data_IF_196909693118
#
_entry.id   IF_196909693118
#
_cell.length_a   1.000
_cell.length_b   1.000
_cell.length_c   1.000
_cell.angle_alpha   90.00
_cell.angle_beta   90.00
_cell.angle_gamma   90.00
#
_symmetry.space_group_name_H-M   'P 1'
#
loop_
_entity.id
_entity.type
_entity.pdbx_description
1 polymer ?
#
# COMPACT_ATOMS: atom_id res chain seq x y z
N UNK A 1 -29.14 58.16 40.43
CA UNK A 1 -29.21 57.31 38.88
C UNK A 1 -27.91 56.33 38.76
N UNK A 2 -28.05 55.36 37.88
CA UNK A 2 -27.36 54.59 37.91
C UNK A 2 -26.86 53.46 38.31
N UNK A 3 -27.92 52.06 38.45
CA UNK A 3 -27.11 51.20 37.09
C UNK A 3 -26.26 49.90 38.24
N UNK A 4 -26.63 48.83 38.27
CA UNK A 4 -26.83 47.49 38.43
C UNK A 4 -25.56 46.77 37.37
N UNK A 5 -24.21 46.84 37.57
CA UNK A 5 -23.92 45.23 36.50
C UNK A 5 -23.32 43.97 37.42
N UNK A 6 -24.15 43.45 38.20
CA UNK A 6 -23.62 42.28 38.38
C UNK A 6 -23.33 41.33 36.87
N UNK A 7 -21.86 41.18 37.04
CA UNK A 7 -20.65 40.72 36.13
C UNK A 7 -21.03 38.84 36.55
N UNK A 8 -21.76 38.41 35.75
CA UNK A 8 -21.34 37.04 35.77
C UNK A 8 -19.97 36.41 34.95
N UNK A 9 -18.88 36.44 35.92
CA UNK A 9 -17.88 35.72 35.16
C UNK A 9 -18.07 33.92 34.84
N UNK A 10 -18.43 33.35 34.11
CA UNK A 10 -18.56 32.55 33.93
C UNK A 10 -16.75 31.75 32.93
N UNK A 11 -16.25 30.70 34.07
CA UNK A 11 -15.15 30.15 33.65
C UNK A 11 -15.39 29.01 33.12
N UNK A 12 -14.95 28.81 31.81
CA UNK A 12 -15.32 27.66 31.24
C UNK A 12 -14.34 27.04 31.28
N UNK A 13 -13.85 25.96 31.86
CA UNK A 13 -12.67 24.89 32.22
C UNK A 13 -13.19 23.74 30.76
N UNK A 14 -12.76 24.16 29.84
CA UNK A 14 -12.50 23.08 29.16
C UNK A 14 -11.53 21.91 29.64
N UNK A 15 -11.94 20.84 30.02
CA UNK A 15 -10.97 19.51 30.64
C UNK A 15 -10.91 19.05 29.50
N UNK A 16 -9.62 19.50 28.94
CA UNK A 16 -8.69 18.60 28.18
C UNK A 16 -8.35 17.32 28.55
N UNK A 17 -8.90 16.11 28.46
CA UNK A 17 -8.36 14.86 28.93
C UNK A 17 -7.12 14.69 28.10
N UNK A 18 -6.16 14.34 28.59
CA UNK A 18 -4.75 13.90 28.40
C UNK A 18 -5.31 12.29 27.68
N UNK A 19 -5.08 12.40 26.13
CA UNK A 19 -5.40 10.94 25.58
C UNK A 19 -4.26 10.00 26.33
N UNK A 20 -4.84 8.99 27.11
CA UNK A 20 -3.81 8.11 27.50
C UNK A 20 -3.20 7.23 26.50
N UNK A 21 -2.11 7.50 25.82
CA UNK A 21 -1.57 6.58 24.95
C UNK A 21 -0.88 5.45 25.84
N UNK A 22 -1.59 4.20 26.00
CA UNK A 22 -1.59 3.02 26.87
C UNK A 22 -1.77 1.80 25.96
N UNK A 23 -1.14 0.93 26.71
CA UNK A 23 -1.65 -0.38 26.28
C UNK A 23 -2.27 -1.01 26.40
N UNK A 24 -3.62 -1.47 25.58
CA UNK A 24 -5.18 -1.84 25.44
C UNK A 24 -5.17 -3.41 26.55
N UNK A 25 -6.54 -3.37 27.10
CA UNK A 25 -6.68 -4.54 27.85
C UNK A 25 -7.13 -5.65 26.55
N UNK A 26 -7.25 -6.56 26.60
CA UNK A 26 -7.53 -7.49 25.30
C UNK A 26 -9.02 -7.21 24.93
N UNK A 27 -10.08 -6.86 26.20
CA UNK A 27 -11.12 -6.63 25.29
C UNK A 27 -11.79 -5.18 25.27
N UNK A 28 -9.96 -3.95 24.77
CA UNK A 28 -10.66 -2.91 24.76
C UNK A 28 -9.99 -3.19 23.51
N UNK A 29 -8.80 -3.83 23.18
CA UNK A 29 -8.45 -3.83 22.08
C UNK A 29 -9.11 -4.58 20.74
N UNK A 30 -9.88 -5.73 21.35
CA UNK A 30 -10.92 -6.05 20.49
C UNK A 30 -11.82 -5.06 19.91
N UNK A 31 -12.26 -4.66 21.37
CA UNK A 31 -13.44 -3.17 20.39
C UNK A 31 -12.56 -2.69 19.66
N UNK A 32 -11.43 -2.37 19.98
CA UNK A 32 -10.88 -1.23 19.34
C UNK A 32 -10.46 -1.59 17.66
N UNK A 33 -10.16 -2.41 17.34
CA UNK A 33 -9.93 -3.29 15.52
C UNK A 33 -10.72 -4.25 14.97
N UNK A 34 -11.69 -4.63 16.14
CA UNK A 34 -13.03 -5.44 15.06
C UNK A 34 -13.54 -4.54 14.45
N UNK A 35 -14.02 -5.02 13.27
CA UNK A 35 -15.37 -4.24 12.67
C UNK A 35 -15.04 -3.50 11.75
N UNK A 36 -13.65 -3.17 11.72
CA UNK A 36 -12.62 -2.06 11.42
C UNK A 36 -11.13 -2.28 10.03
N UNK A 37 -11.12 -1.45 9.58
CA UNK A 37 -10.31 -1.22 8.11
C UNK A 37 -8.92 -0.66 8.43
N UNK A 38 -7.81 -1.10 8.52
CA UNK A 38 -6.20 -0.48 8.87
C UNK A 38 -5.32 -0.68 7.74
N UNK A 39 -4.85 0.18 7.59
CA UNK A 39 -3.66 0.56 6.72
C UNK A 39 -2.42 0.04 7.81
N UNK A 40 -1.35 -0.61 7.61
CA UNK A 40 -0.39 -1.15 7.97
C UNK A 40 0.92 -0.86 7.71
N UNK A 41 2.24 -0.30 8.41
CA UNK A 41 3.18 -0.35 8.37
C UNK A 41 4.40 -1.04 9.61
N UNK A 42 5.47 -1.84 8.53
CA UNK A 42 5.74 -2.59 10.02
C UNK A 42 7.35 -2.02 9.64
N UNK A 43 8.17 -2.18 10.88
CA UNK A 43 9.56 -2.12 11.30
C UNK A 43 10.56 -2.27 9.97
N UNK A 44 9.93 -3.52 9.52
CA UNK A 44 10.96 -4.29 8.52
C UNK A 44 10.69 -3.87 7.15
N UNK A 45 9.88 -2.83 6.96
CA UNK A 45 9.52 -2.34 5.54
C UNK A 45 8.10 -2.97 5.16
N UNK A 46 7.68 -4.14 5.56
CA UNK A 46 6.55 -5.14 4.99
C UNK A 46 5.19 -3.87 5.31
N UNK A 47 4.38 -3.96 4.17
CA UNK A 47 3.01 -2.62 4.32
C UNK A 47 1.61 -3.37 3.87
N UNK A 48 0.45 -2.88 4.11
CA UNK A 48 -0.49 -2.96 3.41
C UNK A 48 -1.92 -2.62 4.00
N UNK A 49 -2.91 -3.24 3.96
CA UNK A 49 -4.15 -2.78 4.28
C UNK A 49 -5.43 -3.89 5.18
N UNK A 50 -5.76 -4.07 5.88
CA UNK A 50 -6.67 -5.30 6.26
C UNK A 50 -7.67 -4.84 7.06
N UNK A 51 -9.21 -5.63 6.83
CA UNK A 51 -10.01 -5.70 7.91
C UNK A 51 -10.37 -6.99 8.66
N UNK A 52 -10.46 -6.25 9.83
CA UNK A 52 -10.66 -7.43 11.02
C UNK A 52 -12.55 -7.55 11.16
N UNK A 53 -13.03 -8.97 10.83
CA UNK A 53 -14.56 -8.93 11.05
C UNK A 53 -14.69 -9.23 13.01
N UNK A 54 -16.65 -9.42 13.08
CA UNK A 54 -16.85 -9.61 14.29
C UNK A 54 -16.49 -11.16 15.06
N UNK A 55 -15.77 -11.96 13.83
CA UNK A 55 -16.02 -13.20 14.01
C UNK A 55 -14.22 -13.38 13.57
N UNK A 56 -13.57 -12.77 14.25
CA UNK A 56 -12.11 -12.34 14.17
C UNK A 56 -11.40 -13.18 13.19
N UNK A 57 -12.42 -13.18 11.19
CA UNK A 57 -11.91 -13.41 10.23
C UNK A 57 -10.89 -12.25 9.82
N UNK A 58 -10.16 -12.19 9.02
CA UNK A 58 -9.32 -11.00 8.54
C UNK A 58 -9.28 -11.15 6.93
N UNK A 59 -9.68 -10.32 6.36
CA UNK A 59 -8.86 -10.04 4.59
C UNK A 59 -8.65 -8.77 4.43
N UNK A 60 -7.45 -8.94 3.82
CA UNK A 60 -6.15 -7.55 3.51
C UNK A 60 -5.44 -8.22 2.34
N UNK A 61 -4.50 -7.03 1.70
CA UNK A 61 -4.02 -7.00 1.47
C UNK A 61 -1.86 -6.71 1.68
N UNK A 62 -1.41 -7.68 1.25
CA UNK A 62 0.02 -6.85 2.10
C UNK A 62 1.29 -7.42 1.17
N UNK A 63 2.28 -6.12 1.37
CA UNK A 63 3.70 -5.92 0.24
C UNK A 63 4.65 -6.41 1.25
N UNK A 64 5.24 -7.36 1.43
CA UNK A 64 6.48 -7.56 1.90
C UNK A 64 7.60 -6.90 1.69
N UNK A 65 7.83 -6.29 2.64
CA UNK A 65 9.45 -5.52 2.56
C UNK A 65 9.09 -4.10 1.57
N UNK A 66 8.02 -3.84 1.68
CA UNK A 66 7.33 -2.60 0.87
C UNK A 66 7.78 -2.27 -0.40
N UNK A 67 8.17 -3.09 -1.02
CA UNK A 67 8.53 -3.72 -2.87
C UNK A 67 8.42 -4.70 -3.10
N UNK A 68 7.48 -5.00 -4.75
CA UNK A 68 7.39 -6.57 -5.19
C UNK A 68 5.68 -6.30 -4.90
N UNK A 69 4.98 -7.39 -5.45
CA UNK A 69 4.13 -7.92 -5.53
C UNK A 69 3.36 -7.42 -4.91
N UNK A 70 1.80 -6.78 -4.89
CA UNK A 70 0.47 -7.32 -3.55
C UNK A 70 -0.07 -8.56 -3.73
N UNK A 71 -0.17 -9.00 -2.45
CA UNK A 71 -0.51 -10.44 -2.25
C UNK A 71 -1.65 -10.29 -1.15
N UNK A 72 -2.93 -10.74 -1.86
CA UNK A 72 -4.10 -10.94 -1.16
C UNK A 72 -4.18 -11.83 -0.28
N UNK A 73 -4.61 -11.67 1.01
CA UNK A 73 -4.76 -12.91 1.67
C UNK A 73 -5.90 -13.08 2.50
N UNK A 74 -6.72 -13.75 3.38
CA UNK A 74 -8.13 -14.47 4.07
C UNK A 74 -8.13 -15.53 4.61
N UNK A 75 -8.13 -15.19 6.03
CA UNK A 75 -7.99 -15.65 7.41
C UNK A 75 -9.26 -16.23 7.35
N UNK A 76 -9.68 -17.51 7.82
CA UNK A 76 -10.82 -17.28 8.30
C UNK A 76 -11.51 -17.18 9.48
N UNK A 77 -12.97 -17.25 9.90
CA UNK A 77 -13.50 -17.11 11.27
C UNK A 77 -12.47 -17.73 12.37
N UNK A 78 -12.57 -17.19 13.77
CA UNK A 78 -11.76 -17.78 14.61
C UNK A 78 -10.35 -17.13 14.61
N UNK A 79 -10.27 -16.32 13.90
CA UNK A 79 -8.21 -16.05 13.54
C UNK A 79 -7.83 -15.49 14.73
N UNK A 80 -8.66 -14.56 14.62
CA UNK A 80 -8.15 -13.48 16.26
C UNK A 80 -9.35 -13.64 16.91
N UNK A 81 -8.41 -14.04 18.15
CA UNK A 81 -9.47 -14.41 19.64
C UNK A 81 -9.03 -14.13 20.85
N UNK A 82 -9.32 -14.02 21.78
CA UNK A 82 -9.02 -13.35 22.85
C UNK A 82 -9.08 -14.36 24.21
N UNK A 83 -8.05 -14.54 24.21
CA UNK A 83 -7.28 -16.06 25.31
C UNK A 83 -6.75 -15.41 26.23
N UNK A 84 -6.87 -15.56 27.34
CA UNK A 84 -6.13 -15.75 28.92
C UNK A 84 -5.64 -14.21 28.84
N UNK A 85 -6.70 -13.35 28.63
CA UNK A 85 -6.36 -11.63 28.85
C UNK A 85 -5.54 -10.96 27.53
N UNK A 86 -5.03 -10.99 26.83
CA UNK A 86 -4.45 -11.53 25.78
C UNK A 86 -5.54 -11.10 23.94
N UNK A 87 -5.02 -10.78 22.68
CA UNK A 87 -5.49 -10.93 21.41
C UNK A 87 -4.33 -12.06 21.08
N UNK A 88 -4.84 -13.08 20.54
CA UNK A 88 -3.76 -14.32 19.59
C UNK A 88 -4.16 -14.76 18.77
N UNK A 89 -4.07 -14.86 17.28
CA UNK A 89 -4.06 -15.63 16.25
C UNK A 89 -3.72 -17.08 16.43
N UNK A 90 -4.75 -17.59 15.46
CA UNK A 90 -5.24 -19.19 15.36
C UNK A 90 -5.04 -19.14 14.06
N UNK A 91 -4.20 -19.69 13.39
CA UNK A 91 -4.17 -20.01 11.93
C UNK A 91 -3.87 -21.51 11.24
N UNK A 92 -4.94 -22.24 10.75
CA UNK A 92 -4.47 -23.99 10.20
C UNK A 92 -2.86 -24.02 9.85
N UNK A 93 -2.43 -24.45 10.21
CA UNK A 93 -1.36 -25.14 9.83
C UNK A 93 0.29 -24.56 10.86
N UNK A 94 -0.10 -23.70 11.40
CA UNK A 94 0.89 -22.94 12.41
C UNK A 94 0.68 -23.95 13.80
N UNK A 95 2.01 -24.47 14.10
CA UNK A 95 1.99 -24.98 15.89
C UNK A 95 2.24 -24.29 16.81
N UNK A 96 1.93 -22.97 16.74
CA UNK A 96 2.02 -22.07 17.73
C UNK A 96 0.53 -20.69 17.82
N UNK A 97 0.45 -20.19 18.78
CA UNK A 97 -0.81 -19.04 18.51
C UNK A 97 -0.11 -17.72 18.97
N UNK A 98 0.80 -16.75 18.07
CA UNK A 98 1.08 -15.84 18.02
C UNK A 98 -0.05 -14.70 19.61
N UNK A 99 0.69 -14.45 20.23
CA UNK A 99 -0.32 -12.86 20.89
C UNK A 99 0.24 -11.75 21.07
N UNK A 100 -0.43 -10.98 20.84
CA UNK A 100 -0.05 -9.51 20.02
C UNK A 100 -0.39 -8.49 21.00
N UNK A 101 0.43 -7.95 21.35
CA UNK A 101 0.78 -6.16 22.27
C UNK A 101 0.14 -5.49 21.84
N UNK A 102 -1.24 -4.63 22.41
CA UNK A 102 -1.19 -3.34 21.11
C UNK A 102 -1.50 -1.96 21.96
N UNK A 103 -0.79 -1.72 21.02
CA UNK A 103 -0.44 0.37 22.48
C UNK A 103 -1.59 1.51 21.85
N UNK A 104 -2.34 1.80 22.07
CA UNK A 104 -3.19 2.95 21.60
C UNK A 104 -2.23 4.31 21.52
N UNK A 105 -2.18 4.48 20.36
CA UNK A 105 -1.49 5.87 19.94
C UNK A 105 -2.57 7.22 19.45
N UNK A 106 -3.47 6.77 18.90
CA UNK A 106 -4.42 8.19 18.91
C UNK A 106 -6.07 7.23 18.92
N UNK A 107 -7.47 7.91 18.50
CA UNK A 107 -8.56 7.24 18.23
C UNK A 107 -8.65 6.33 17.29
N UNK A 108 -7.50 7.00 16.07
CA UNK A 108 -7.28 6.14 15.20
C UNK A 108 -6.08 5.48 14.64
N UNK A 109 -4.98 5.41 15.19
CA UNK A 109 -3.78 4.68 15.48
C UNK A 109 -3.39 3.68 16.59
N UNK A 110 -3.11 2.81 16.05
CA UNK A 110 -2.27 2.03 17.75
C UNK A 110 -1.34 1.25 16.63
N UNK A 111 -0.15 1.05 17.82
CA UNK A 111 0.81 0.07 17.47
C UNK A 111 0.61 -1.35 17.99
N UNK A 112 0.77 -2.67 17.16
CA UNK A 112 0.71 -3.95 17.54
C UNK A 112 1.67 -4.49 17.00
N UNK A 113 2.55 -5.43 17.98
CA UNK A 113 3.55 -6.01 18.24
C UNK A 113 3.04 -7.52 18.84
N UNK A 114 3.83 -8.47 18.27
CA UNK A 114 3.75 -9.86 19.12
C UNK A 114 4.51 -9.79 20.53
N UNK A 115 3.96 -10.47 21.46
CA UNK A 115 4.83 -10.82 22.91
C UNK A 115 6.05 -11.47 22.60
N UNK A 116 6.86 -10.49 23.45
CA UNK A 116 8.07 -11.08 23.46
C UNK A 116 9.14 -10.60 22.34
N UNK A 117 8.40 -10.29 21.26
CA UNK A 117 9.22 -9.26 20.39
C UNK A 117 7.84 -7.73 19.53
N UNK A 118 8.76 -6.58 20.93
CA UNK A 118 8.05 -5.12 20.97
C UNK A 118 8.81 -4.53 19.76
N UNK A 119 9.88 -4.83 19.18
CA UNK A 119 11.01 -3.71 18.56
C UNK A 119 10.50 -4.44 17.22
N UNK A 120 9.76 -5.25 16.81
CA UNK A 120 9.09 -5.87 15.37
C UNK A 120 7.64 -5.50 15.68
N UNK A 121 7.13 -4.30 15.18
CA UNK A 121 6.16 -3.98 15.59
C UNK A 121 5.13 -3.40 14.00
N UNK A 122 4.29 -3.00 14.15
CA UNK A 122 3.47 -2.12 13.01
C UNK A 122 2.84 -1.71 13.37
N UNK A 123 2.43 -0.31 13.02
CA UNK A 123 1.58 1.26 12.63
C UNK A 123 0.66 0.86 12.07
N UNK A 124 -0.65 0.68 12.75
CA UNK A 124 -1.87 0.63 11.98
C UNK A 124 -2.41 1.85 12.23
N UNK A 125 -3.26 2.09 10.80
CA UNK A 125 -3.73 3.24 10.78
C UNK A 125 -5.12 3.36 10.78
N UNK A 126 -6.30 3.58 11.38
CA UNK A 126 -7.74 3.39 10.61
C UNK A 126 -8.02 3.99 9.54
N UNK A 127 -8.00 3.86 8.66
CA UNK A 127 -8.46 4.88 6.76
C UNK A 127 -9.85 4.49 7.12
N UNK A 128 -10.50 5.97 6.95
CA UNK A 128 -11.68 6.05 7.07
C UNK A 128 -11.96 5.51 5.47
N UNK A 129 -12.90 4.55 5.01
CA UNK A 129 -12.91 4.01 4.38
C UNK A 129 -13.24 4.45 2.67
N UNK A 130 -13.15 5.85 2.76
CA UNK A 130 -12.94 6.81 1.01
C UNK A 130 -12.19 7.16 0.53
N UNK A 131 -10.89 7.26 1.79
CA UNK A 131 -9.55 7.81 1.20
C UNK A 131 -8.68 7.40 0.38
N UNK A 132 -8.84 5.99 0.65
CA UNK A 132 -7.62 5.16 -0.14
C UNK A 132 -8.10 4.44 -1.67
N UNK A 133 -9.02 4.22 -2.22
CA UNK A 133 -10.15 3.78 -2.83
C UNK A 133 -9.76 5.36 -3.77
N UNK A 134 -10.19 6.03 -3.24
CA UNK A 134 -10.11 7.70 -3.91
C UNK A 134 -8.78 7.62 -4.57
N UNK A 135 -7.47 7.39 -3.70
CA UNK A 135 -6.31 7.79 -3.98
C UNK A 135 -5.81 6.66 -4.93
N UNK A 136 -5.92 5.57 -4.89
CA UNK A 136 -5.33 4.54 -5.91
C UNK A 136 -6.18 4.57 -7.08
N UNK A 137 -7.56 5.19 -6.98
CA UNK A 137 -8.31 5.69 -8.64
C UNK A 137 -7.46 6.65 -9.12
N UNK A 138 -7.13 7.81 -8.10
CA UNK A 138 -6.45 8.69 -9.08
C UNK A 138 -5.02 8.58 -9.72
N UNK A 139 -4.61 7.78 -8.46
CA UNK A 139 -3.16 6.66 -9.27
C UNK A 139 -3.39 6.62 -10.67
N UNK A 140 -4.12 5.66 -11.18
CA UNK A 140 -4.64 5.19 -12.08
C UNK A 140 -5.37 5.82 -13.08
N UNK A 141 -5.65 6.69 -12.49
CA UNK A 141 -6.17 8.12 -13.71
C UNK A 141 -5.20 8.63 -14.01
N UNK A 142 -4.47 8.82 -13.52
CA UNK A 142 -2.85 10.05 -14.43
C UNK A 142 -2.80 9.64 -15.53
N UNK A 143 -2.92 10.52 -16.42
CA UNK A 143 -2.58 10.30 -17.80
C UNK A 143 -1.14 10.05 -18.12
N UNK A 144 -0.56 9.30 -18.33
CA UNK A 144 0.95 9.60 -18.69
C UNK A 144 1.37 10.45 -19.78
N UNK A 145 1.22 11.79 -19.55
CA UNK A 145 2.58 12.95 -20.65
C UNK A 145 2.82 11.70 -21.41
N UNK A 146 2.81 11.73 -22.60
CA UNK A 146 4.05 10.99 -23.52
C UNK A 146 4.32 12.75 -24.44
N UNK A 147 5.44 13.21 -23.19
CA UNK A 147 6.48 13.86 -24.14
C UNK A 147 6.94 13.04 -25.25
N UNK A 148 6.37 13.70 -26.71
CA UNK A 148 7.03 12.89 -27.65
C UNK A 148 7.97 13.85 -28.26
N UNK A 149 9.08 13.77 -28.00
CA UNK A 149 10.28 14.31 -27.96
C UNK A 149 10.39 14.98 -29.89
N UNK A 150 10.56 16.29 -29.70
CA UNK A 150 9.52 16.68 -30.86
C UNK A 150 11.43 16.43 -31.74
N UNK A 151 11.37 15.73 -33.00
CA UNK A 151 12.35 15.41 -33.49
C UNK A 151 12.29 16.59 -34.58
N UNK A 152 14.07 17.42 -34.66
CA UNK A 152 13.58 18.18 -35.06
C UNK A 152 13.95 18.08 -36.94
N UNK A 153 12.76 17.93 -37.39
CA UNK A 153 13.32 17.76 -38.73
C UNK A 153 13.53 19.33 -39.51
N UNK A 154 15.03 19.02 -39.44
CA UNK A 154 15.94 20.10 -40.33
C UNK A 154 15.46 19.59 -42.08
N UNK A 155 14.65 20.51 -42.73
CA UNK A 155 14.39 20.86 -44.31
C UNK A 155 15.49 21.05 -44.59
N UNK A 156 16.17 20.06 -45.45
CA UNK A 156 17.20 20.70 -46.49
C UNK A 156 16.39 20.88 -47.90
N UNK A 157 16.00 22.10 -48.15
CA UNK A 157 15.75 22.17 -49.62
C UNK A 157 16.64 21.54 -50.63
N UNK A 158 16.20 20.92 -51.41
CA UNK A 158 17.11 20.22 -52.87
C UNK A 158 16.75 21.21 -53.86
N UNK A 159 17.17 21.83 -54.55
CA UNK A 159 16.92 22.25 -55.75
C UNK A 159 16.76 21.49 -57.03
N UNK A 160 16.08 21.47 -57.84
CA UNK A 160 16.24 20.54 -58.72
C UNK A 160 17.00 20.75 -59.64
N UNK A 161 18.08 19.10 -59.87
CA UNK A 161 18.81 19.08 -61.16
C UNK A 161 18.06 18.61 -62.09
N UNK A 162 18.44 18.63 -63.44
CA UNK A 162 17.94 17.67 -64.42
C UNK A 162 18.25 16.22 -64.73
N UNK A 163 17.49 15.31 -65.01
CA UNK A 163 17.69 13.75 -65.15
C UNK A 163 18.16 13.61 -66.65
N UNK A 164 19.19 12.70 -66.34
CA UNK A 164 20.38 12.40 -67.31
C UNK A 164 19.44 10.58 -67.94
N UNK A 165 19.66 10.30 -68.80
CA UNK A 165 18.90 9.75 -69.69
C UNK A 165 19.32 8.11 -69.23
N UNK A 166 18.54 6.86 -70.14
CA UNK A 166 18.40 5.76 -69.40
C UNK A 166 19.83 4.84 -70.13
N UNK A 167 20.75 4.03 -69.10
CA UNK A 167 21.80 3.21 -69.24
C UNK A 167 22.04 2.14 -68.96
N UNK A 168 21.37 0.52 -69.39
CA UNK A 168 22.06 -0.48 -69.31
C UNK A 168 22.47 -1.37 -67.73
N UNK A 169 21.35 -2.29 -68.13
CA UNK A 169 21.54 -3.07 -66.21
C UNK A 169 22.90 -3.94 -66.48
N UNK A 170 23.69 -4.09 -65.55
CA UNK A 170 24.19 -5.48 -65.08
C UNK A 170 23.65 -6.63 -65.16
N UNK A 171 24.50 -7.39 -65.72
CA UNK A 171 24.14 -8.98 -65.73
C UNK A 171 24.49 -9.84 -64.26
N UNK A 172 23.62 -10.64 -63.84
CA UNK A 172 24.13 -11.20 -62.57
C UNK A 172 24.29 -12.28 -62.75
N UNK A 173 25.34 -13.38 -61.94
CA UNK A 173 25.68 -14.68 -62.36
C UNK A 173 25.49 -15.25 -60.81
N UNK A 174 24.73 -16.57 -60.76
CA UNK A 174 24.51 -17.16 -59.56
C UNK A 174 25.56 -18.02 -59.00
N UNK A 175 25.56 -17.34 -57.72
CA UNK A 175 26.43 -17.92 -57.23
C UNK A 175 26.04 -19.48 -56.39
N UNK A 176 27.23 -20.66 -56.92
CA UNK A 176 27.14 -22.01 -56.29
C UNK A 176 27.67 -22.42 -54.88
N UNK A 177 25.64 -22.85 -54.31
CA UNK A 177 26.26 -23.30 -53.12
C UNK A 177 26.76 -24.79 -52.74
N UNK A 178 27.95 -24.81 -52.33
CA UNK A 178 28.61 -26.12 -52.02
C UNK A 178 28.54 -26.90 -50.08
N UNK A 179 28.00 -27.73 -50.08
CA UNK A 179 27.45 -28.32 -49.24
C UNK A 179 28.76 -29.62 -48.92
N UNK A 180 29.28 -29.31 -47.61
CA UNK A 180 30.18 -30.47 -47.69
C UNK A 180 29.70 -31.03 -46.60
N UNK A 181 29.80 -33.04 -46.87
CA UNK A 181 28.90 -33.91 -46.15
C UNK A 181 29.77 -33.65 -44.58
N UNK A 182 29.22 -34.66 -43.77
CA UNK A 182 29.66 -35.03 -42.40
C UNK A 182 29.92 -37.00 -42.40
N UNK A 183 31.14 -37.43 -41.80
CA UNK A 183 31.36 -38.75 -41.19
C UNK A 183 32.76 -38.23 -40.75
N UNK A 184 33.22 -38.59 -39.69
CA UNK A 184 32.69 -39.95 -38.73
C UNK A 184 33.69 -39.79 -37.42
#
# INVERSE_FOLDING_TARGET
MLRRIVGCAAVATALASPVIAGEMSADEARRFVVGKMFAFNCFDGTRGAGRIHDDGSVAGSIQIGGAGPVRYARLPSGTLRVKSGSVCASVKGLFFEPCFNLVKTDDYTFRGSVSGMGFAYCTFTRRGGRIQMASAARRASRPVSLTRPAERVVTHHVEAQPLPAPGEAPHVEPASLNLRPTAD
#
